data_IF_111735013271
#
_entry.id   IF_111735013271
#
_cell.length_a   1.000
_cell.length_b   1.000
_cell.length_c   1.000
_cell.angle_alpha   90.00
_cell.angle_beta   90.00
_cell.angle_gamma   90.00
#
_symmetry.space_group_name_H-M   'P 1'
#
loop_
_entity.id
_entity.type
_entity.pdbx_description
1 polymer ?
#
# COMPACT_ATOMS: atom_id res chain seq x y z
N UNK A 1 -0.85 -1.48 -24.28
CA UNK A 1 -0.28 -0.01 -24.30
C UNK A 1 0.53 -0.32 -23.06
N UNK A 2 1.93 -0.12 -23.25
CA UNK A 2 2.49 -0.30 -21.98
C UNK A 2 2.06 1.35 -21.26
N UNK A 3 1.78 1.90 -20.01
CA UNK A 3 2.09 3.15 -19.78
C UNK A 3 2.96 3.28 -19.40
N UNK A 4 3.64 5.15 -19.66
CA UNK A 4 4.80 5.44 -19.53
C UNK A 4 4.88 5.78 -18.24
N UNK A 5 5.72 5.44 -17.43
CA UNK A 5 6.52 5.44 -16.14
C UNK A 5 6.29 6.48 -15.64
N UNK A 6 5.46 6.97 -14.55
CA UNK A 6 5.05 8.20 -13.97
C UNK A 6 6.41 8.32 -12.86
N UNK A 7 6.44 9.48 -12.88
CA UNK A 7 7.34 9.98 -11.94
C UNK A 7 7.11 9.57 -10.88
N UNK A 8 7.48 8.85 -9.58
CA UNK A 8 6.97 8.91 -8.10
C UNK A 8 6.42 9.91 -7.74
N UNK A 9 5.30 9.64 -7.05
CA UNK A 9 5.01 11.01 -6.24
C UNK A 9 6.10 11.65 -5.11
N UNK A 10 6.37 12.66 -4.93
CA UNK A 10 7.51 13.53 -3.67
C UNK A 10 7.02 12.68 -2.60
N UNK A 11 7.83 13.10 -1.53
CA UNK A 11 8.06 12.42 -0.29
C UNK A 11 7.18 13.49 0.85
N UNK A 12 6.56 14.44 0.22
CA UNK A 12 5.39 15.26 1.34
C UNK A 12 4.12 14.75 1.13
N UNK A 13 4.01 14.05 -0.20
CA UNK A 13 2.39 13.22 -0.33
C UNK A 13 2.80 12.11 0.20
N UNK A 14 3.99 11.23 -0.44
CA UNK A 14 3.66 9.76 0.87
C UNK A 14 3.78 9.48 1.95
N UNK A 15 4.09 10.89 2.93
CA UNK A 15 4.27 11.13 3.75
C UNK A 15 3.03 11.42 4.53
N UNK A 16 1.75 11.95 3.64
CA UNK A 16 0.44 12.26 4.39
C UNK A 16 -0.32 10.95 4.09
N UNK A 17 0.11 10.46 3.74
CA UNK A 17 -0.51 9.05 2.95
C UNK A 17 -0.53 8.37 4.28
N UNK A 18 -2.31 7.31 4.09
CA UNK A 18 -2.73 6.47 5.23
C UNK A 18 -2.23 5.16 5.28
N UNK A 19 -2.12 4.24 6.17
CA UNK A 19 -1.34 2.88 6.09
C UNK A 19 -2.15 2.06 7.30
N UNK A 20 -2.06 1.05 6.87
CA UNK A 20 -2.89 -0.06 7.93
C UNK A 20 -2.11 -1.36 7.59
N UNK A 21 -1.79 -2.19 8.72
CA UNK A 21 -1.02 -3.52 8.46
C UNK A 21 -1.56 -4.62 9.32
N UNK A 22 -1.92 -5.82 8.93
CA UNK A 22 -2.20 -6.81 9.63
C UNK A 22 -2.01 -8.25 9.39
N UNK A 23 -1.75 -9.35 9.98
CA UNK A 23 -1.90 -10.48 9.35
C UNK A 23 -3.06 -11.10 9.14
N UNK A 24 -3.37 -11.68 8.27
CA UNK A 24 -4.49 -12.61 7.81
C UNK A 24 -3.96 -14.16 7.60
N UNK A 25 -5.05 -14.90 7.50
CA UNK A 25 -4.52 -16.62 7.07
C UNK A 25 -5.66 -16.68 6.10
N UNK A 26 -4.76 -17.14 5.15
CA UNK A 26 -5.32 -17.34 3.68
C UNK A 26 -5.37 -18.47 3.20
N UNK A 27 -6.40 -19.22 2.15
CA UNK A 27 -5.69 -20.37 1.69
C UNK A 27 -4.21 -20.64 1.15
N UNK A 28 -3.43 -19.74 1.14
CA UNK A 28 -1.98 -19.72 1.12
C UNK A 28 -1.41 -19.78 2.31
N UNK A 29 -2.05 -19.81 3.70
CA UNK A 29 -1.19 -19.82 4.94
C UNK A 29 -1.50 -18.24 5.14
N UNK A 30 -0.30 -17.78 6.44
CA UNK A 30 -0.46 -16.61 6.79
C UNK A 30 0.05 -15.99 6.51
N UNK A 31 -0.52 -14.75 5.60
CA UNK A 31 -0.43 -13.55 4.78
C UNK A 31 -0.53 -11.99 5.74
N UNK A 32 1.16 -11.45 5.23
CA UNK A 32 0.98 -10.32 5.98
C UNK A 32 0.47 -9.01 4.47
N UNK A 33 -0.49 -8.12 5.18
CA UNK A 33 -0.96 -7.12 4.44
C UNK A 33 -0.47 -5.73 4.99
N UNK A 34 -0.06 -4.84 3.55
CA UNK A 34 -0.13 -3.14 3.75
C UNK A 34 -1.00 -2.94 3.00
N UNK A 35 -2.08 -2.20 3.40
CA UNK A 35 -3.11 -1.23 2.67
C UNK A 35 -2.33 -0.13 2.85
N UNK A 36 -1.76 1.23 1.91
CA UNK A 36 -1.61 2.43 1.35
C UNK A 36 -2.96 3.10 0.66
N UNK A 37 -3.34 4.55 1.72
CA UNK A 37 -4.27 4.93 1.04
C UNK A 37 -4.50 6.61 0.87
N UNK A 38 -5.47 7.06 1.31
CA UNK A 38 -5.15 8.50 1.66
C UNK A 38 -6.24 8.81 2.51
N UNK A 39 -6.45 9.64 3.43
CA UNK A 39 -7.62 10.30 4.21
C UNK A 39 -8.49 10.76 3.34
N UNK A 40 -9.26 11.49 3.89
CA UNK A 40 -10.04 12.10 3.28
C UNK A 40 -9.57 13.78 2.97
N UNK A 41 -10.21 14.62 1.58
CA UNK A 41 -9.11 15.58 1.33
C UNK A 41 -9.56 16.33 2.53
N UNK A 42 -8.07 16.85 2.65
CA UNK A 42 -8.34 17.90 3.83
C UNK A 42 -8.07 19.25 4.10
N UNK A 43 -7.50 19.65 2.32
CA UNK A 43 -6.46 20.99 2.78
C UNK A 43 -8.01 21.87 1.61
N UNK A 44 -7.75 22.60 0.99
CA UNK A 44 -8.85 23.81 -0.37
C UNK A 44 -8.01 23.30 -1.17
N UNK A 45 -6.76 22.69 -1.35
CA UNK A 45 -6.48 22.76 -2.53
C UNK A 45 -6.10 21.33 -3.03
N UNK A 46 -6.70 20.51 -1.97
CA UNK A 46 -6.97 18.81 -2.40
C UNK A 46 -8.35 18.47 -2.97
N UNK A 47 -7.90 17.64 -3.83
CA UNK A 47 -9.23 16.95 -4.44
C UNK A 47 -9.14 15.29 -4.38
N UNK A 48 -10.16 14.94 -4.62
CA UNK A 48 -9.89 13.02 -4.38
C UNK A 48 -9.59 13.00 -5.62
N UNK A 49 -9.75 13.40 -6.98
CA UNK A 49 -9.09 13.58 -8.48
C UNK A 49 -7.83 13.71 -7.76
N UNK A 50 -7.00 14.29 -7.60
CA UNK A 50 -5.59 15.31 -7.60
C UNK A 50 -4.71 13.90 -6.42
N UNK A 51 -5.02 13.48 -5.62
CA UNK A 51 -4.94 12.03 -4.60
C UNK A 51 -5.11 11.14 -5.16
N UNK A 52 -5.89 10.81 -6.26
CA UNK A 52 -6.18 9.34 -7.09
C UNK A 52 -5.09 9.26 -7.67
N UNK A 53 -5.02 10.24 -8.60
CA UNK A 53 -3.85 10.88 -9.80
C UNK A 53 -2.45 10.50 -8.67
N UNK A 54 -2.38 10.63 -8.12
CA UNK A 54 -0.74 10.81 -7.19
C UNK A 54 -0.84 8.94 -6.82
N UNK A 55 -1.62 8.90 -6.10
CA UNK A 55 -1.52 7.46 -5.56
C UNK A 55 -2.05 6.52 -6.93
N UNK A 56 -2.52 6.54 -8.03
CA UNK A 56 -2.39 5.66 -9.27
C UNK A 56 -0.33 5.70 -9.93
N UNK A 57 -0.12 6.86 -9.78
CA UNK A 57 1.21 6.64 -10.00
C UNK A 57 2.16 6.12 -9.06
N UNK A 58 1.82 6.48 -7.50
CA UNK A 58 2.30 5.34 -6.91
C UNK A 58 2.22 3.83 -7.05
N UNK A 59 1.49 3.63 -7.63
CA UNK A 59 0.80 2.13 -8.04
C UNK A 59 1.82 2.03 -8.53
N UNK A 60 1.84 2.63 -10.09
CA UNK A 60 2.89 2.32 -10.59
C UNK A 60 3.82 2.16 -10.68
N UNK A 61 4.66 3.06 -9.67
CA UNK A 61 5.84 3.02 -9.61
C UNK A 61 6.30 1.58 -9.08
N UNK A 62 5.31 1.39 -8.06
CA UNK A 62 5.96 0.04 -7.18
C UNK A 62 5.78 -1.15 -8.26
N UNK A 63 4.63 -1.08 -9.15
CA UNK A 63 4.53 -2.04 -10.04
C UNK A 63 3.26 -3.03 -9.85
N UNK A 64 2.11 -2.36 -9.20
CA UNK A 64 0.84 -2.73 -8.66
C UNK A 64 0.22 -2.76 -10.05
N UNK A 65 -0.84 -3.70 -9.57
CA UNK A 65 -1.90 -4.19 -11.06
C UNK A 65 -3.50 -4.14 -9.87
N UNK A 66 -4.12 -4.28 -10.90
CA UNK A 66 -5.45 -4.61 -10.36
C UNK A 66 -5.64 -5.71 -9.97
N UNK A 67 -6.65 -5.48 -8.59
CA UNK A 67 -6.95 -7.05 -8.44
C UNK A 67 -7.33 -8.02 -9.55
N UNK A 68 -6.65 -8.81 -10.05
CA UNK A 68 -6.86 -9.64 -10.60
C UNK A 68 -6.59 -11.45 -11.11
N UNK A 69 -6.63 -11.88 -11.35
CA UNK A 69 -6.58 -14.07 -10.94
C UNK A 69 -5.32 -14.10 -10.28
N UNK A 70 -4.10 -12.59 -10.84
CA UNK A 70 -2.83 -13.43 -10.57
C UNK A 70 -1.96 -11.76 -9.65
N UNK A 71 -1.93 -11.80 -8.56
CA UNK A 71 -1.28 -10.86 -7.73
C UNK A 71 0.47 -10.87 -8.35
N UNK A 72 0.85 -9.60 -9.05
CA UNK A 72 1.83 -9.56 -9.50
C UNK A 72 3.34 -9.71 -8.37
N UNK A 73 4.44 -10.45 -8.31
CA UNK A 73 5.69 -10.05 -7.69
C UNK A 73 6.38 -8.93 -8.12
N UNK A 74 6.49 -7.52 -6.90
CA UNK A 74 6.99 -6.33 -6.91
C UNK A 74 8.11 -6.19 -6.63
N UNK A 75 9.25 -7.48 -6.83
CA UNK A 75 10.30 -7.62 -5.52
C UNK A 75 10.26 -7.48 -4.16
N UNK A 76 11.20 -6.75 -3.83
CA UNK A 76 11.41 -7.02 -2.07
C UNK A 76 11.94 -4.91 -2.00
N UNK A 77 10.36 -4.84 -1.64
CA UNK A 77 10.29 -3.32 -1.32
C UNK A 77 9.90 -2.77 0.22
N UNK A 78 10.27 -3.51 1.30
CA UNK A 78 10.11 -3.56 2.41
C UNK A 78 11.93 -3.66 2.98
N UNK A 79 11.83 -2.68 3.69
CA UNK A 79 13.00 -2.05 4.60
C UNK A 79 12.47 -2.43 6.54
N UNK A 80 13.23 -3.56 6.93
CA UNK A 80 12.64 -3.50 8.10
C UNK A 80 13.97 -2.96 9.35
N UNK A 81 14.37 -2.05 10.29
CA UNK A 81 15.58 -1.58 10.72
C UNK A 81 15.01 -0.71 12.10
N UNK A 82 15.46 -1.77 13.25
CA UNK A 82 15.62 -1.30 14.24
C UNK A 82 13.83 -0.58 14.77
N UNK A 83 12.78 -1.73 14.34
CA UNK A 83 11.31 -1.58 14.46
C UNK A 83 10.59 -0.32 13.60
N UNK A 84 11.76 0.42 12.93
CA UNK A 84 11.38 1.31 11.73
C UNK A 84 10.64 0.04 10.46
N UNK A 85 9.83 0.13 9.69
CA UNK A 85 9.35 -0.09 8.47
C UNK A 85 9.36 0.63 7.60
N UNK A 86 9.68 0.74 6.42
CA UNK A 86 9.72 1.70 5.06
C UNK A 86 10.12 1.03 3.99
N UNK A 87 8.73 1.73 2.58
CA UNK A 87 8.91 1.02 1.79
C UNK A 87 9.49 1.52 0.58
N UNK A 88 10.02 1.18 -0.12
CA UNK A 88 10.90 1.48 -1.46
C UNK A 88 9.82 1.34 -2.23
N UNK A 89 9.62 3.03 -2.62
CA UNK A 89 8.11 3.20 -3.65
C UNK A 89 8.65 3.69 -5.09
N UNK A 90 10.48 3.67 -5.10
CA UNK A 90 10.65 3.82 -6.82
C UNK A 90 11.21 5.54 -6.77
N UNK A 91 10.96 6.48 -5.60
CA UNK A 91 11.86 7.19 -5.17
C UNK A 91 13.12 7.31 -4.93
N UNK A 92 14.16 7.96 -5.48
CA UNK A 92 15.68 7.64 -5.64
C UNK A 92 16.59 7.79 -4.21
N UNK A 93 15.75 9.67 -3.43
CA UNK A 93 15.88 9.72 -2.78
C UNK A 93 15.21 9.56 -1.06
N UNK A 94 14.15 8.80 -1.39
CA UNK A 94 13.48 8.42 -0.87
C UNK A 94 12.58 7.19 -0.28
N UNK A 95 12.21 7.08 0.89
CA UNK A 95 10.92 5.71 1.18
C UNK A 95 10.33 6.19 2.05
N UNK A 96 9.19 5.46 1.80
CA UNK A 96 7.84 5.56 2.61
C UNK A 96 8.09 5.19 3.65
N UNK A 97 7.70 5.85 4.81
CA UNK A 97 7.64 5.32 6.49
C UNK A 97 6.37 4.79 6.64
N UNK A 98 5.64 3.38 7.02
CA UNK A 98 5.12 2.20 7.37
C UNK A 98 4.68 2.98 8.90
N UNK A 99 4.03 4.00 9.36
CA UNK A 99 3.62 4.06 11.11
C UNK A 99 2.78 2.75 11.44
N UNK A 100 2.78 2.69 12.68
CA UNK A 100 2.32 1.81 13.77
C UNK A 100 2.03 -0.18 12.97
N UNK A 101 3.43 -0.30 12.68
CA UNK A 101 3.35 -1.77 12.32
C UNK A 101 3.36 -2.94 13.45
N UNK A 102 2.61 -3.23 13.66
CA UNK A 102 2.84 -3.94 14.55
C UNK A 102 4.08 -5.64 14.92
N UNK A 103 4.57 -5.84 15.87
CA UNK A 103 5.64 -6.96 15.99
C UNK A 103 5.42 -8.34 15.32
N UNK A 104 4.10 -8.35 15.43
CA UNK A 104 3.83 -9.97 15.21
C UNK A 104 3.88 -10.04 13.43
N UNK A 105 3.57 -8.57 12.91
CA UNK A 105 3.85 -8.60 11.35
C UNK A 105 5.12 -8.54 10.88
N UNK A 106 5.76 -7.54 11.79
CA UNK A 106 7.37 -7.20 11.53
C UNK A 106 8.31 -8.90 11.41
N UNK A 107 8.05 -9.50 12.44
CA UNK A 107 8.72 -10.57 12.68
C UNK A 107 8.38 -11.71 11.49
N UNK A 108 7.12 -11.86 11.06
CA UNK A 108 6.69 -12.47 10.11
C UNK A 108 7.10 -12.18 8.65
N UNK A 109 7.35 -11.29 8.35
CA UNK A 109 7.81 -10.54 7.77
C UNK A 109 9.44 -10.43 7.45
N UNK A 110 10.18 -10.39 8.36
CA UNK A 110 11.89 -10.79 8.89
C UNK A 110 12.09 -12.12 8.43
N UNK A 111 11.44 -12.73 8.90
CA UNK A 111 10.77 -14.54 8.60
C UNK A 111 11.30 -14.84 7.15
N UNK A 112 10.95 -13.72 6.19
CA UNK A 112 10.72 -13.92 5.12
C UNK A 112 9.25 -14.48 4.63
N UNK A 113 8.00 -13.88 5.22
CA UNK A 113 6.69 -14.13 5.44
C UNK A 113 6.54 -12.82 4.31
N UNK A 114 6.09 -13.10 3.10
CA UNK A 114 5.39 -12.57 1.85
C UNK A 114 4.42 -11.44 2.40
N UNK A 115 4.56 -10.03 1.64
CA UNK A 115 3.74 -8.89 2.35
C UNK A 115 2.46 -8.89 0.71
N UNK A 116 1.32 -8.57 1.01
CA UNK A 116 0.24 -8.06 -0.10
C UNK A 116 -0.27 -7.01 0.27
N UNK A 117 0.75 -6.20 -0.78
CA UNK A 117 0.81 -4.54 -0.64
C UNK A 117 -0.23 -4.30 -1.64
N UNK A 118 -1.00 -3.22 -0.99
CA UNK A 118 -2.45 -2.61 -1.35
C UNK A 118 -2.05 -1.49 -1.88
N UNK A 119 -2.46 -0.43 -2.85
CA UNK A 119 -2.58 0.94 -2.79
C UNK A 119 -4.47 0.88 -3.03
N UNK A 120 -4.84 1.36 -2.13
CA UNK A 120 -6.42 2.31 -2.67
C UNK A 120 -6.45 3.62 -3.26
N UNK A 121 -7.05 3.59 -3.95
CA UNK A 121 -7.48 5.01 -4.70
C UNK A 121 -8.90 5.69 -4.23
N UNK A 122 -10.00 4.98 -3.59
CA UNK A 122 -10.56 5.73 -2.88
C UNK A 122 -10.40 6.07 -1.45
N UNK A 123 -10.61 7.24 -0.86
CA UNK A 123 -10.48 7.96 0.38
C UNK A 123 -10.94 6.76 1.60
N UNK A 124 -9.64 6.28 2.50
CA UNK A 124 -9.81 5.39 3.68
C UNK A 124 -10.84 6.20 4.36
N UNK A 125 -11.87 5.43 5.07
CA UNK A 125 -12.31 5.36 6.20
C UNK A 125 -11.43 6.01 7.47
N UNK A 126 -11.61 6.80 8.23
CA UNK A 126 -11.19 6.75 9.99
C UNK A 126 -10.93 5.11 10.52
N UNK A 127 -9.59 4.93 10.31
CA UNK A 127 -9.44 3.48 10.92
C UNK A 127 -10.61 2.82 12.36
N UNK A 128 -11.40 2.53 12.45
CA UNK A 128 -11.99 1.74 13.10
C UNK A 128 -11.62 -0.38 14.15
N UNK A 129 -11.13 -0.68 13.02
CA UNK A 129 -10.80 -1.64 12.86
C UNK A 129 -10.34 -2.36 11.82
N UNK A 130 -10.73 -4.13 11.45
CA UNK A 130 -10.53 -4.99 10.81
C UNK A 130 -11.92 -4.67 10.04
N UNK A 131 -12.63 -4.97 10.26
CA UNK A 131 -14.19 -4.95 9.30
C UNK A 131 -14.59 -3.50 8.54
N UNK A 132 -14.18 -2.46 8.79
CA UNK A 132 -14.10 -1.35 8.17
C UNK A 132 -13.20 -1.53 6.96
N UNK A 133 -11.31 -2.05 6.84
CA UNK A 133 -10.57 -2.12 6.36
C UNK A 133 -11.22 -2.65 5.26
N UNK A 134 -12.03 -4.51 5.63
CA UNK A 134 -12.48 -4.96 4.48
C UNK A 134 -13.59 -4.83 3.81
N UNK A 135 -14.18 -3.79 4.81
CA UNK A 135 -15.64 -3.48 4.12
C UNK A 135 -15.22 -2.56 2.56
N UNK A 136 -14.06 -1.93 2.93
CA UNK A 136 -13.07 -0.61 2.34
C UNK A 136 -12.68 -1.78 0.74
N UNK A 137 -12.04 -2.25 1.02
CA UNK A 137 -11.24 -3.51 0.42
C UNK A 137 -12.79 -4.08 -0.59
N UNK A 138 -13.54 -4.74 -0.04
CA UNK A 138 -14.75 -4.78 -0.81
C UNK A 138 -15.07 -4.03 -1.78
N UNK A 139 -15.66 -2.95 -1.39
CA UNK A 139 -16.41 -1.76 -2.32
C UNK A 139 -15.37 -1.22 -3.20
N UNK A 140 -14.14 -1.28 -3.51
CA UNK A 140 -13.18 -0.30 -4.05
C UNK A 140 -12.60 -1.24 -4.58
N UNK A 141 -12.58 -2.42 -4.24
CA UNK A 141 -12.38 -4.07 -5.58
C UNK A 141 -13.26 -4.04 -6.45
N UNK A 142 -14.61 -3.66 -6.46
CA UNK A 142 -16.15 -3.90 -6.93
C UNK A 142 -16.02 -3.15 -8.34
N UNK A 143 -15.06 -1.93 -7.50
CA UNK A 143 -14.63 -0.17 -8.82
C UNK A 143 -13.54 -0.46 -9.44
N UNK A 144 -12.61 -1.76 -9.00
CA UNK A 144 -11.52 -1.34 -10.09
C UNK A 144 -10.68 -0.55 -9.22
N UNK A 145 -10.61 0.24 -7.97
CA UNK A 145 -10.30 0.80 -7.34
C UNK A 145 -8.58 0.48 -6.46
N UNK A 146 -8.24 -0.72 -6.32
CA UNK A 146 -7.58 -1.63 -5.97
C UNK A 146 -6.38 -1.90 -6.72
N UNK A 147 -5.22 -1.61 -6.74
CA UNK A 147 -4.18 -2.04 -7.00
C UNK A 147 -3.43 -2.93 -6.21
N UNK A 148 -2.85 -3.83 -6.39
CA UNK A 148 -2.23 -5.30 -5.65
C UNK A 148 -1.16 -5.39 -6.41
N UNK A 149 0.00 -5.82 -5.64
CA UNK A 149 1.28 -6.63 -5.41
C UNK A 149 2.09 -7.33 -4.46
N UNK A 150 2.94 -8.46 -5.00
CA UNK A 150 3.63 -9.28 -3.68
C UNK A 150 4.98 -8.70 -3.61
N UNK A 151 5.33 -8.59 -2.17
CA UNK A 151 6.51 -8.08 -1.67
C UNK A 151 6.95 -8.49 -0.41
N UNK A 152 8.49 -8.57 -0.02
CA UNK A 152 8.62 -8.73 1.36
C UNK A 152 10.14 -7.87 1.92
N UNK A 153 10.48 -8.21 2.45
CA UNK A 153 11.77 -7.46 3.42
C UNK A 153 13.03 -7.68 2.72
N UNK A 154 13.96 -6.41 2.33
CA UNK A 154 15.55 -6.68 1.49
C UNK A 154 16.19 -7.29 2.68
#
# INVERSE_FOLDING_TARGET
MNAEPRTPPGPGFVAGCTSATWLDVTPAGQTAWLLIGHAPPRRLNETSESIGARLLALADNLGLRAAADRVPHIGRRLLIRHGVVACDYGHDDYLMRVPDTGQAWQQHVIRGGQVLLVVGLDPLPPYQGQQEVDAYLRQATNRHHVLMGATGAR
#
